data_IF_379064907635
#
_entry.id   IF_379064907635
#
_cell.length_a   1.000
_cell.length_b   1.000
_cell.length_c   1.000
_cell.angle_alpha   90.00
_cell.angle_beta   90.00
_cell.angle_gamma   90.00
#
_symmetry.space_group_name_H-M   'P 1'
#
loop_
_entity.id
_entity.type
_entity.pdbx_description
1 polymer ?
#
# COMPACT_ATOMS: atom_id res chain seq x y z
N UNK A 1 -31.30 -0.08 -22.93
CA UNK A 1 -30.38 0.66 -22.68
C UNK A 1 -29.56 0.11 -21.47
N UNK A 2 -28.09 0.45 -21.67
CA UNK A 2 -27.29 0.11 -20.87
C UNK A 2 -26.68 1.13 -19.65
N UNK A 3 -26.94 0.70 -18.42
CA UNK A 3 -26.89 1.52 -17.68
C UNK A 3 -24.95 1.56 -17.09
N UNK A 4 -24.28 2.15 -18.09
CA UNK A 4 -22.92 2.82 -18.19
C UNK A 4 -22.68 2.80 -16.32
N UNK A 5 -22.71 1.96 -15.52
CA UNK A 5 -22.29 2.01 -14.19
C UNK A 5 -20.93 3.08 -13.82
N UNK A 6 -21.62 4.59 -13.24
CA UNK A 6 -20.50 5.17 -12.79
C UNK A 6 -19.36 4.56 -12.31
N UNK A 7 -18.27 4.79 -12.93
CA UNK A 7 -16.92 4.27 -11.63
C UNK A 7 -16.83 4.89 -10.68
N UNK A 8 -16.97 4.70 -9.29
CA UNK A 8 -16.61 5.65 -8.68
C UNK A 8 -15.53 5.94 -8.59
N UNK A 9 -15.48 7.81 -8.18
CA UNK A 9 -14.13 8.83 -8.33
C UNK A 9 -13.68 8.26 -6.83
N UNK A 10 -12.54 7.26 -6.69
CA UNK A 10 -12.12 7.62 -5.81
C UNK A 10 -11.38 8.75 -4.99
N UNK A 11 -12.07 9.28 -4.07
CA UNK A 11 -11.33 10.17 -3.32
C UNK A 11 -9.72 9.92 -2.56
N UNK A 12 -9.11 9.60 -3.53
CA UNK A 12 -7.61 9.28 -3.10
C UNK A 12 -7.08 10.73 -2.74
N UNK A 13 -6.79 10.63 -1.12
CA UNK A 13 -5.93 11.82 -0.50
C UNK A 13 -4.58 11.86 -1.06
N UNK A 14 -3.93 12.73 -1.81
CA UNK A 14 -2.54 12.86 -2.01
C UNK A 14 -1.52 13.01 -1.00
N UNK A 15 -2.32 13.04 0.43
CA UNK A 15 -1.27 13.26 1.74
C UNK A 15 -0.97 11.44 1.91
N UNK A 16 -2.08 10.82 1.96
CA UNK A 16 -1.59 9.25 2.31
C UNK A 16 -0.69 8.83 1.06
N UNK A 17 -1.08 9.02 -0.16
CA UNK A 17 0.28 8.54 -1.47
C UNK A 17 1.56 8.70 -0.96
N UNK A 18 1.85 10.00 -0.39
CA UNK A 18 2.75 10.74 -0.36
C UNK A 18 3.51 10.09 1.06
N UNK A 19 2.96 10.30 2.11
CA UNK A 19 3.11 9.93 3.14
C UNK A 19 3.46 8.30 3.29
N UNK A 20 3.06 7.60 2.16
CA UNK A 20 3.62 5.46 1.81
C UNK A 20 4.90 6.07 1.29
N UNK A 21 5.00 7.12 0.49
CA UNK A 21 6.15 6.84 -0.57
C UNK A 21 7.05 7.36 0.51
N UNK A 22 6.96 8.35 0.82
CA UNK A 22 8.03 8.83 2.34
C UNK A 22 8.36 7.74 3.15
N UNK A 23 7.68 7.21 3.89
CA UNK A 23 7.85 5.89 4.74
C UNK A 23 8.85 5.21 3.78
N UNK A 24 8.37 4.74 2.36
CA UNK A 24 9.11 3.62 1.72
C UNK A 24 10.83 4.05 1.43
N UNK A 25 10.50 5.44 1.21
CA UNK A 25 11.85 5.92 0.88
C UNK A 25 13.18 5.81 2.34
N UNK A 26 12.56 6.06 3.39
CA UNK A 26 12.71 6.10 5.11
C UNK A 26 13.20 4.79 5.28
N UNK A 27 12.38 3.66 4.79
CA UNK A 27 12.84 2.36 4.71
C UNK A 27 13.56 1.95 4.21
N UNK A 28 13.72 2.44 2.87
CA UNK A 28 14.58 1.96 1.90
C UNK A 28 16.01 2.29 2.43
N UNK A 29 15.96 3.66 2.80
CA UNK A 29 17.74 4.58 2.89
C UNK A 29 18.13 3.37 4.19
N UNK A 30 17.69 3.22 5.02
CA UNK A 30 17.61 2.18 6.69
C UNK A 30 18.08 1.76 6.13
N UNK A 31 17.80 0.36 5.46
CA UNK A 31 17.90 -0.83 5.21
C UNK A 31 19.13 -0.92 4.16
N UNK A 32 19.37 0.19 3.13
CA UNK A 32 20.64 0.45 2.33
C UNK A 32 21.98 0.22 2.97
N UNK A 33 22.11 0.83 4.25
CA UNK A 33 23.00 0.69 5.37
C UNK A 33 23.15 -0.88 5.72
N UNK A 34 22.24 -1.80 5.74
CA UNK A 34 22.50 -3.32 6.12
C UNK A 34 23.26 -4.16 5.76
N UNK A 35 23.99 -4.94 6.52
CA UNK A 35 25.24 -5.66 5.67
C UNK A 35 24.25 -6.33 4.82
N UNK A 36 25.30 -6.82 4.04
CA UNK A 36 24.69 -7.74 2.77
C UNK A 36 24.20 -8.97 3.12
N UNK A 37 24.21 -9.59 4.62
CA UNK A 37 23.13 -10.97 4.77
C UNK A 37 22.45 -10.53 5.69
N UNK A 38 21.81 -9.07 5.53
CA UNK A 38 20.94 -8.92 6.29
C UNK A 38 19.78 -7.89 5.02
N UNK A 39 20.53 -7.53 4.26
CA UNK A 39 19.31 -7.26 3.16
C UNK A 39 18.47 -7.66 2.32
N UNK A 40 17.68 -7.52 3.17
CA UNK A 40 15.92 -7.94 2.90
C UNK A 40 15.93 -6.99 1.64
N UNK A 41 15.81 -7.21 0.93
CA UNK A 41 15.74 -6.84 -0.74
C UNK A 41 14.38 -6.18 -0.71
N UNK A 42 13.76 -5.29 0.20
CA UNK A 42 12.76 -3.85 -0.25
C UNK A 42 12.64 -3.47 -1.26
N UNK A 43 11.94 -3.72 -2.17
CA UNK A 43 12.25 -3.15 -4.01
C UNK A 43 11.09 -2.67 -4.27
N UNK A 44 11.21 -2.11 -5.37
CA UNK A 44 10.36 -1.55 -5.83
C UNK A 44 9.12 -1.91 -5.76
N UNK A 45 9.12 -3.59 -6.39
CA UNK A 45 8.14 -3.75 -6.46
C UNK A 45 6.96 -4.18 -4.82
N UNK A 46 7.42 -4.41 -3.63
CA UNK A 46 6.67 -4.15 -2.24
C UNK A 46 6.14 -2.85 -2.40
N UNK A 47 6.69 -1.91 -2.96
CA UNK A 47 5.92 -0.58 -2.61
C UNK A 47 4.70 -0.68 -3.76
N UNK A 48 4.89 -1.11 -5.00
CA UNK A 48 3.81 -1.00 -5.84
C UNK A 48 2.99 -2.30 -5.70
N UNK A 49 3.34 -3.26 -4.56
CA UNK A 49 2.47 -4.07 -4.64
C UNK A 49 1.57 -3.89 -3.55
N UNK A 50 1.72 -3.31 -2.25
CA UNK A 50 1.39 -2.52 -1.20
C UNK A 50 0.46 -1.38 -1.64
N UNK A 51 0.65 -0.19 -2.80
CA UNK A 51 -0.23 0.59 -3.40
C UNK A 51 -1.02 0.01 -4.16
N UNK A 52 -0.94 -0.97 -5.35
CA UNK A 52 -1.73 -1.64 -5.57
C UNK A 52 -3.07 -1.84 -4.80
N UNK A 53 -2.54 -2.57 -4.00
CA UNK A 53 -3.63 -3.52 -2.92
C UNK A 53 -4.13 -2.45 -2.05
N UNK A 54 -3.61 -1.29 -1.57
CA UNK A 54 -4.46 -0.51 -0.94
C UNK A 54 -6.03 0.07 -2.18
N UNK A 55 -5.04 0.62 -3.03
CA UNK A 55 -6.33 1.27 -4.06
C UNK A 55 -7.23 -0.19 -4.27
N UNK A 56 -6.95 -1.57 -4.70
CA UNK A 56 -8.15 -2.35 -5.04
C UNK A 56 -8.70 -2.52 -3.76
N UNK A 57 -8.48 -2.22 -2.41
CA UNK A 57 -9.44 -2.41 -1.63
C UNK A 57 -10.52 -1.48 -1.41
N UNK A 58 -9.77 0.49 -1.70
CA UNK A 58 -10.53 1.14 -1.78
C UNK A 58 -11.87 1.20 -2.65
N UNK A 59 -11.43 0.54 -3.78
CA UNK A 59 -12.54 0.00 -4.82
C UNK A 59 -13.77 -0.37 -4.74
N UNK A 60 -13.30 -2.23 -3.95
CA UNK A 60 -14.12 -3.00 -3.85
C UNK A 60 -14.84 -2.68 -2.75
N UNK A 61 -14.48 -1.82 -2.28
CA UNK A 61 -15.26 -1.34 -0.50
C UNK A 61 -16.73 -0.74 -0.95
N UNK A 62 -17.54 -1.31 -0.61
CA UNK A 62 -18.99 -0.65 -0.74
C UNK A 62 -19.67 0.57 -0.08
N UNK A 63 -19.09 0.26 1.57
CA UNK A 63 -19.23 0.72 2.82
C UNK A 63 -18.01 1.83 3.00
N UNK A 64 -18.25 2.46 3.65
CA UNK A 64 -16.93 4.28 4.08
C UNK A 64 -16.08 2.72 5.05
N UNK A 65 -15.48 2.17 4.68
CA UNK A 65 -13.68 1.55 5.39
C UNK A 65 -13.02 2.60 5.68
N UNK A 66 -12.17 2.75 7.03
CA UNK A 66 -11.34 3.21 7.24
C UNK A 66 -9.75 3.07 6.87
N UNK A 67 -9.71 4.11 5.77
CA UNK A 67 -7.95 4.26 4.84
C UNK A 67 -7.53 3.90 5.51
N UNK A 68 -7.28 4.13 6.97
CA UNK A 68 -5.66 4.37 7.87
C UNK A 68 -6.05 2.84 8.17
N UNK A 69 -7.03 1.41 8.50
CA UNK A 69 -7.15 -0.16 8.41
C UNK A 69 -7.00 -0.51 7.34
N UNK A 70 -7.36 -0.22 6.46
CA UNK A 70 -6.61 -0.59 5.05
C UNK A 70 -5.20 -0.65 4.80
N UNK A 71 -4.46 0.40 5.16
CA UNK A 71 -3.55 0.51 4.97
C UNK A 71 -2.62 -0.49 5.74
N UNK A 72 -2.94 -0.28 7.14
CA UNK A 72 -2.26 -0.99 8.84
C UNK A 72 -2.44 -2.71 8.07
N UNK A 73 -3.64 -3.10 7.15
CA UNK A 73 -4.03 -4.61 7.13
C UNK A 73 -2.80 -4.70 5.75
N UNK A 74 -2.42 -3.88 5.06
CA UNK A 74 -1.82 -4.18 3.47
C UNK A 74 -0.18 -3.85 4.14
N UNK A 75 0.26 -3.45 5.13
CA UNK A 75 1.58 -3.25 5.59
C UNK A 75 1.77 -4.54 5.89
N UNK A 76 1.24 -5.29 6.98
CA UNK A 76 0.90 -6.26 7.99
C UNK A 76 0.78 -7.57 6.66
N UNK A 77 0.27 -7.32 6.00
CA UNK A 77 0.18 -8.34 4.43
C UNK A 77 1.43 -8.46 4.07
N UNK A 78 1.83 -7.52 3.59
CA UNK A 78 3.10 -7.08 2.86
C UNK A 78 4.51 -7.47 3.14
N UNK A 79 4.51 -7.26 4.97
CA UNK A 79 5.44 -6.81 5.55
C UNK A 79 5.73 -8.14 6.77
N UNK A 80 4.91 -8.15 7.35
CA UNK A 80 5.13 -9.25 8.65
C UNK A 80 5.18 -10.91 8.24
N UNK A 81 4.71 -10.97 7.07
CA UNK A 81 4.43 -12.19 6.28
C UNK A 81 3.36 -13.24 6.89
N UNK A 82 2.78 -13.44 6.14
CA UNK A 82 1.91 -14.55 6.33
C UNK A 82 1.92 -15.51 7.43
N UNK A 83 1.90 -15.46 8.67
CA UNK A 83 1.49 -16.32 9.79
C UNK A 83 0.23 -16.29 9.70
N UNK A 84 -0.21 -17.38 8.69
CA UNK A 84 -1.44 -18.13 9.19
C UNK A 84 -0.91 -19.68 9.95
#
# INVERSE_FOLDING_TARGET
MEQQAKKPLIDFNSIIINGIAQAYYDLYDNLSDAPPDQKNYFGLRDYYSLIKSIVRNLMETIEKVDIYEIIRRQLKVNFDGSSL
#
